data_IF_714419297123
#
_entry.id   IF_714419297123
#
_cell.length_a   1.000
_cell.length_b   1.000
_cell.length_c   1.000
_cell.angle_alpha   90.00
_cell.angle_beta   90.00
_cell.angle_gamma   90.00
#
_symmetry.space_group_name_H-M   'P 1'
#
loop_
_entity.id
_entity.type
_entity.pdbx_description
1 polymer ?
#
# COMPACT_ATOMS: atom_id res chain seq x y z
N UNK A 1 -6.92 -13.63 -5.97
CA UNK A 1 -7.50 -12.81 -4.74
C UNK A 1 -9.10 -13.25 -4.62
N UNK A 2 -9.76 -14.29 -4.38
CA UNK A 2 -11.12 -14.59 -3.85
C UNK A 2 -11.64 -13.65 -3.18
N UNK A 3 -12.91 -12.74 -3.76
CA UNK A 3 -13.73 -11.54 -3.03
C UNK A 3 -13.87 -12.13 -1.16
N UNK A 4 -14.38 -13.26 -1.91
CA UNK A 4 -15.14 -13.66 -0.28
C UNK A 4 -13.70 -13.59 0.79
N UNK A 5 -12.58 -14.37 0.73
CA UNK A 5 -11.24 -14.03 1.49
C UNK A 5 -11.22 -12.98 2.01
N UNK A 6 -11.10 -11.93 1.25
CA UNK A 6 -11.11 -10.21 1.58
C UNK A 6 -11.88 -9.69 2.27
N UNK A 7 -13.17 -10.07 2.10
CA UNK A 7 -14.87 -9.80 2.99
C UNK A 7 -14.45 -10.44 4.29
N UNK A 8 -13.72 -11.98 4.49
CA UNK A 8 -13.94 -12.47 5.42
C UNK A 8 -12.70 -11.96 6.47
N UNK A 9 -11.68 -11.75 5.82
CA UNK A 9 -10.07 -10.76 6.55
C UNK A 9 -10.74 -9.86 6.95
N UNK A 10 -11.62 -8.78 6.41
CA UNK A 10 -12.11 -7.12 7.06
C UNK A 10 -12.94 -7.97 8.34
N UNK A 11 -13.78 -8.26 8.15
CA UNK A 11 -14.24 -8.79 9.52
C UNK A 11 -13.53 -9.07 10.53
N UNK A 12 -13.13 -10.46 10.66
CA UNK A 12 -12.12 -10.67 11.13
C UNK A 12 -10.92 -9.79 12.09
N UNK A 13 -10.58 -9.04 11.26
CA UNK A 13 -9.88 -7.72 11.54
C UNK A 13 -10.37 -6.94 12.38
N UNK A 14 -11.80 -6.60 12.13
CA UNK A 14 -12.49 -5.27 12.54
C UNK A 14 -13.07 -5.79 14.16
N UNK A 15 -12.89 -7.08 14.44
CA UNK A 15 -13.70 -7.58 15.43
C UNK A 15 -12.40 -7.85 16.43
N UNK A 16 -11.17 -7.95 15.53
CA UNK A 16 -10.15 -7.99 16.91
C UNK A 16 -9.20 -6.83 17.21
N UNK A 17 -9.21 -5.82 16.34
CA UNK A 17 -9.30 -4.31 16.71
C UNK A 17 -10.15 -3.04 17.74
N UNK A 18 -11.42 -3.35 17.27
CA UNK A 18 -12.97 -2.79 17.41
C UNK A 18 -13.27 -3.16 18.45
N UNK A 19 -13.69 -4.93 18.12
CA UNK A 19 -14.32 -5.46 18.76
C UNK A 19 -16.16 -5.67 18.54
N UNK A 20 -15.98 -5.30 17.11
CA UNK A 20 -17.19 -5.06 16.02
C UNK A 20 -17.38 -5.39 14.81
N UNK A 21 -18.47 -5.01 13.66
CA UNK A 21 -18.57 -5.88 12.57
C UNK A 21 -18.02 -4.39 11.72
N UNK A 22 -17.06 -4.82 10.50
CA UNK A 22 -16.61 -4.05 9.50
C UNK A 22 -17.96 -2.68 9.49
N UNK A 23 -18.55 -3.43 9.33
CA UNK A 23 -19.91 -2.32 9.16
C UNK A 23 -20.23 -1.50 9.65
N UNK A 24 -19.76 -1.47 10.94
CA UNK A 24 -19.96 -0.47 12.46
C UNK A 24 -18.83 0.10 12.48
N UNK A 25 -17.88 0.02 11.74
CA UNK A 25 -16.58 0.66 11.53
C UNK A 25 -16.47 2.24 11.24
N UNK A 26 -15.87 3.57 11.76
CA UNK A 26 -16.53 4.59 10.83
C UNK A 26 -15.17 4.47 9.45
N UNK A 27 -15.42 5.28 8.43
CA UNK A 27 -14.58 5.41 7.29
C UNK A 27 -13.25 5.07 7.53
N UNK A 28 -12.85 5.80 8.52
CA UNK A 28 -11.51 5.82 9.22
C UNK A 28 -10.98 4.89 9.77
N UNK A 29 -11.57 4.14 10.35
CA UNK A 29 -11.59 2.94 10.85
C UNK A 29 -11.51 1.40 10.00
N UNK A 30 -12.64 2.10 8.83
CA UNK A 30 -12.43 0.74 7.67
C UNK A 30 -11.19 0.71 6.46
N UNK A 31 -10.55 1.68 6.67
CA UNK A 31 -9.58 2.26 5.90
C UNK A 31 -7.88 1.33 6.63
N UNK A 32 -8.06 1.35 7.75
CA UNK A 32 -6.88 0.58 8.69
C UNK A 32 -6.96 -0.49 8.38
N UNK A 33 -8.91 -1.23 8.71
CA UNK A 33 -8.62 -2.75 8.11
C UNK A 33 -8.53 -3.43 6.88
N UNK A 34 -8.66 -2.79 5.95
CA UNK A 34 -8.29 -2.72 4.65
C UNK A 34 -6.73 -2.65 4.40
N UNK A 35 -6.44 -1.68 4.59
CA UNK A 35 -4.92 -1.75 4.48
C UNK A 35 -4.33 -2.73 5.47
N UNK A 36 -4.44 -3.08 6.47
CA UNK A 36 -4.33 -4.77 7.20
C UNK A 36 -4.49 -6.01 6.38
N UNK A 37 -5.71 -6.24 5.89
CA UNK A 37 -6.12 -6.95 4.76
C UNK A 37 -5.40 -7.09 3.81
N UNK A 38 -4.80 -5.62 3.38
CA UNK A 38 -4.19 -5.90 1.83
C UNK A 38 -2.63 -5.43 1.86
N UNK A 39 -2.77 -4.98 2.98
CA UNK A 39 -1.11 -4.92 3.30
C UNK A 39 -0.66 -6.13 3.96
N UNK A 40 -0.93 -7.25 4.57
CA UNK A 40 -0.70 -8.00 4.56
C UNK A 40 -0.62 -9.53 3.67
N UNK A 41 -1.58 -9.10 2.50
CA UNK A 41 -1.45 -9.91 1.22
C UNK A 41 -0.68 -9.65 0.51
N UNK A 42 -0.51 -8.35 0.04
CA UNK A 42 0.95 -7.49 -0.44
C UNK A 42 2.13 -7.16 -0.03
N UNK A 43 2.29 -7.37 1.22
CA UNK A 43 4.00 -7.55 1.98
C UNK A 43 4.05 -8.48 3.17
N UNK A 44 4.24 -9.60 2.96
CA UNK A 44 4.54 -10.52 3.80
C UNK A 44 5.55 -10.06 4.68
N UNK A 45 5.26 -10.09 6.04
CA UNK A 45 6.21 -9.36 6.92
C UNK A 45 5.95 -8.05 7.47
N UNK A 46 6.00 -7.47 8.83
CA UNK A 46 6.88 -6.02 8.89
C UNK A 46 7.79 -5.87 7.68
N UNK A 47 7.54 -3.98 7.10
CA UNK A 47 8.58 -3.93 6.57
C UNK A 47 9.96 -4.22 7.12
N UNK A 48 10.82 -5.55 6.79
CA UNK A 48 11.59 -5.31 7.68
C UNK A 48 12.81 -4.28 6.87
N UNK A 49 13.32 -3.52 7.46
CA UNK A 49 13.97 -2.44 7.06
C UNK A 49 14.69 -2.41 6.21
N UNK A 50 15.38 -3.79 6.29
CA UNK A 50 16.82 -4.59 5.98
C UNK A 50 16.45 -5.66 4.92
N UNK A 51 15.05 -6.05 4.55
CA UNK A 51 14.66 -6.31 3.31
C UNK A 51 13.47 -5.52 2.43
N UNK A 52 13.77 -4.74 2.47
CA UNK A 52 13.10 -3.53 0.99
C UNK A 52 14.29 -4.09 -0.04
N UNK A 53 14.12 -4.55 -1.29
CA UNK A 53 15.07 -4.63 -2.33
C UNK A 53 15.18 -3.04 -2.37
N UNK A 54 16.72 -2.95 -2.67
CA UNK A 54 16.93 -1.58 -2.39
C UNK A 54 15.84 -0.67 -3.73
N UNK A 55 15.74 0.32 -2.93
CA UNK A 55 14.86 1.02 -4.60
C UNK A 55 15.35 0.86 -5.86
N UNK A 56 14.85 0.43 -7.17
CA UNK A 56 15.37 0.40 -8.35
C UNK A 56 16.24 2.18 -8.26
N UNK A 57 17.47 1.99 -8.71
CA UNK A 57 17.89 3.20 -9.32
C UNK A 57 17.06 4.51 -9.98
N UNK A 58 15.64 4.64 -9.65
CA UNK A 58 15.28 5.67 -10.91
C UNK A 58 15.73 6.80 -10.63
N UNK A 59 16.99 6.72 -11.65
CA UNK A 59 17.81 8.24 -11.66
C UNK A 59 16.12 9.27 -12.62
N UNK A 60 15.62 9.96 -11.39
CA UNK A 60 14.91 10.55 -11.62
C UNK A 60 15.71 11.94 -12.18
N UNK A 61 15.66 12.06 -13.31
CA UNK A 61 16.60 13.24 -14.24
C UNK A 61 17.66 13.49 -14.32
N UNK A 62 18.05 11.85 -15.34
CA UNK A 62 19.66 11.55 -16.40
C UNK A 62 19.00 11.80 -17.76
N UNK A 63 17.62 11.61 -17.96
CA UNK A 63 17.31 11.79 -19.28
C UNK A 63 15.86 12.55 -19.33
N UNK A 64 16.13 13.92 -18.90
CA UNK A 64 14.86 15.09 -19.06
C UNK A 64 16.13 15.95 -19.48
N UNK A 65 16.15 16.45 -20.44
CA UNK A 65 16.46 17.34 -21.40
C UNK A 65 16.28 18.87 -20.87
N UNK A 66 17.11 19.70 -20.34
CA UNK A 66 16.38 20.54 -19.50
C UNK A 66 15.75 21.51 -20.71
N UNK A 67 14.14 22.12 -20.26
CA UNK A 67 14.14 22.88 -21.59
C UNK A 67 14.62 24.01 -22.07
N UNK A 68 15.81 24.15 -22.71
CA UNK A 68 16.61 25.43 -22.83
C UNK A 68 17.60 25.45 -23.88
N UNK A 69 17.62 24.15 -24.40
CA UNK A 69 19.04 23.66 -25.94
C UNK A 69 18.26 23.31 -26.88
N UNK A 70 17.45 24.26 -27.48
CA UNK A 70 17.32 24.52 -28.81
C UNK A 70 17.74 25.97 -29.48
N UNK A 71 19.12 25.72 -29.90
CA UNK A 71 19.90 26.82 -30.35
C UNK A 71 20.52 26.11 -31.49
N UNK A 72 19.85 26.74 -32.37
CA UNK A 72 19.41 26.67 -34.14
C UNK A 72 21.11 27.14 -34.42
N UNK A 73 21.82 25.90 -35.15
CA UNK A 73 23.04 26.17 -36.34
C UNK A 73 22.89 24.90 -37.30
#
# INVERSE_FOLDING_TARGET
>A
MDPQQVEQGKEEIAQEMFGKSFDELEPHDRQRVGGKVGGGLRGGQLADPDRAPEPPAVKFGEDNPAPGQREDK
#
